data_IF_071306636546
#
_entry.id   IF_071306636546
#
_cell.length_a   1.000
_cell.length_b   1.000
_cell.length_c   1.000
_cell.angle_alpha   90.00
_cell.angle_beta   90.00
_cell.angle_gamma   90.00
#
_symmetry.space_group_name_H-M   'P 1'
#
loop_
_entity.id
_entity.type
_entity.pdbx_description
1 polymer ?
#
# COMPACT_ATOMS: atom_id res chain seq x y z
N UNK A 1 18.00 -15.12 7.08
CA UNK A 1 18.85 -14.09 6.57
C UNK A 1 18.11 -12.75 7.01
N UNK A 2 18.97 -11.60 6.98
CA UNK A 2 18.27 -10.55 7.45
C UNK A 2 18.83 -9.48 7.01
N UNK A 3 18.27 -8.78 6.03
CA UNK A 3 18.19 -7.43 5.02
C UNK A 3 18.28 -6.21 6.19
N UNK A 4 19.24 -5.71 6.31
CA UNK A 4 18.47 -4.03 7.50
C UNK A 4 19.96 -2.94 6.92
N UNK A 5 19.77 -2.14 7.13
CA UNK A 5 20.79 -1.02 7.11
C UNK A 5 22.53 -1.00 8.26
N UNK A 6 21.94 -1.18 9.62
CA UNK A 6 22.25 -1.31 10.82
C UNK A 6 21.79 -3.22 11.22
N UNK A 7 23.07 -3.82 12.00
CA UNK A 7 22.07 -5.38 12.40
C UNK A 7 21.82 -4.72 13.76
N UNK A 8 20.27 -4.91 14.17
CA UNK A 8 20.22 -4.88 15.43
C UNK A 8 20.25 -6.08 16.05
N UNK A 9 20.22 -5.83 17.31
CA UNK A 9 20.14 -7.14 18.50
C UNK A 9 19.27 -7.88 17.73
N UNK A 10 19.53 -9.46 16.30
CA UNK A 10 18.64 -9.73 15.77
C UNK A 10 19.44 -11.43 16.04
N UNK A 11 18.19 -12.44 15.42
CA UNK A 11 18.86 -13.82 15.86
C UNK A 11 20.07 -13.93 15.23
N UNK A 12 20.52 -13.18 14.18
CA UNK A 12 21.70 -13.86 13.62
C UNK A 12 23.18 -14.48 14.15
N UNK A 13 22.97 -14.29 15.46
CA UNK A 13 24.21 -14.56 16.10
C UNK A 13 23.60 -15.82 16.89
N UNK A 14 21.79 -16.25 16.70
CA UNK A 14 21.51 -17.09 17.36
C UNK A 14 21.37 -18.58 16.36
N UNK A 15 21.96 -18.31 15.24
CA UNK A 15 22.00 -19.43 13.92
C UNK A 15 23.21 -18.80 12.92
N UNK A 16 23.98 -19.88 12.65
CA UNK A 16 25.33 -19.67 12.07
C UNK A 16 25.37 -20.05 10.42
N UNK A 17 23.65 -20.45 10.20
CA UNK A 17 22.92 -20.25 8.75
C UNK A 17 22.52 -18.72 8.50
N UNK A 18 22.51 -18.00 9.11
CA UNK A 18 21.49 -16.72 9.30
C UNK A 18 22.89 -15.83 8.61
N UNK A 19 22.38 -14.73 7.02
CA UNK A 19 23.00 -14.08 6.99
C UNK A 19 22.70 -12.52 7.22
N UNK A 20 23.56 -11.61 7.09
CA UNK A 20 23.21 -10.17 6.93
C UNK A 20 23.39 -9.57 5.86
N UNK A 21 22.73 -8.72 5.25
CA UNK A 21 22.44 -7.89 4.06
C UNK A 21 23.02 -6.65 4.54
N UNK A 22 23.64 -5.89 4.65
CA UNK A 22 24.00 -4.32 4.61
C UNK A 22 23.21 -3.56 3.63
N UNK A 23 21.78 -3.13 3.38
CA UNK A 23 21.54 -2.33 2.85
C UNK A 23 21.48 -0.81 2.80
N UNK A 24 21.72 0.19 2.06
CA UNK A 24 21.81 1.15 2.38
C UNK A 24 20.35 2.15 3.07
N UNK A 25 20.36 2.73 3.72
CA UNK A 25 18.94 3.54 4.25
C UNK A 25 18.05 3.87 3.33
N UNK A 26 16.63 3.49 3.94
CA UNK A 26 15.97 3.87 2.36
C UNK A 26 15.42 3.37 1.45
N UNK A 27 16.99 2.67 0.88
CA UNK A 27 16.71 1.97 -0.48
C UNK A 27 16.46 0.43 -0.76
N UNK A 28 15.44 0.07 0.14
CA UNK A 28 15.00 -1.35 0.23
C UNK A 28 14.56 -1.79 -1.20
N UNK A 29 13.61 -0.68 -1.53
CA UNK A 29 12.88 -0.97 -2.81
C UNK A 29 13.89 -1.30 -3.77
N UNK A 30 14.74 -0.70 -3.94
CA UNK A 30 15.93 -0.58 -5.18
C UNK A 30 16.40 -2.27 -5.24
N UNK A 31 16.46 -2.98 -3.87
CA UNK A 31 17.03 -4.15 -3.82
C UNK A 31 15.83 -5.54 -4.54
N UNK A 32 14.68 -5.12 -3.39
CA UNK A 32 13.82 -5.91 -3.98
C UNK A 32 13.44 -5.96 -5.68
N UNK A 33 13.32 -4.60 -6.25
CA UNK A 33 13.16 -4.52 -7.93
C UNK A 33 14.00 -5.17 -8.58
N UNK A 34 15.81 -5.06 -7.97
CA UNK A 34 16.89 -5.98 -8.60
C UNK A 34 16.43 -7.43 -8.46
N UNK A 35 15.94 -7.87 -6.94
CA UNK A 35 15.43 -9.14 -7.22
C UNK A 35 14.51 -9.46 -8.09
N UNK A 36 13.33 -8.97 -7.96
CA UNK A 36 12.36 -8.91 -9.12
C UNK A 36 12.70 -9.10 -10.23
N UNK A 37 13.48 -8.18 -11.01
CA UNK A 37 14.59 -7.82 -12.07
C UNK A 37 14.92 -9.70 -12.69
N UNK A 38 15.48 -9.99 -11.65
CA UNK A 38 16.63 -11.03 -11.95
C UNK A 38 15.53 -12.20 -12.01
N UNK A 39 14.58 -12.46 -10.87
CA UNK A 39 13.68 -13.84 -11.61
C UNK A 39 12.97 -13.42 -12.32
N UNK A 40 12.49 -12.35 -13.43
CA UNK A 40 12.11 -12.37 -14.55
C UNK A 40 12.45 -12.36 -15.30
N UNK A 41 13.96 -12.09 -15.17
CA UNK A 41 14.51 -12.52 -16.27
C UNK A 41 15.71 -14.11 -16.64
N UNK A 42 15.55 -14.65 -15.60
CA UNK A 42 15.53 -15.86 -15.49
C UNK A 42 14.52 -16.78 -14.93
N UNK A 43 13.12 -16.41 -15.48
CA UNK A 43 12.37 -17.16 -15.86
C UNK A 43 11.51 -18.12 -14.25
N UNK A 44 12.69 -17.22 -12.84
CA UNK A 44 11.95 -17.88 -11.84
C UNK A 44 10.95 -17.90 -11.17
N UNK A 45 9.68 -17.23 -11.64
CA UNK A 45 8.75 -17.25 -11.06
C UNK A 45 7.99 -18.35 -11.45
N UNK A 46 6.62 -18.05 -9.89
CA UNK A 46 5.92 -19.62 -10.58
C UNK A 46 4.64 -18.86 -11.82
N UNK A 47 4.54 -19.30 -13.01
CA UNK A 47 4.31 -18.91 -14.00
C UNK A 47 2.63 -19.57 -13.99
N UNK A 48 1.98 -20.64 -13.71
CA UNK A 48 0.98 -21.39 -13.24
C UNK A 48 0.11 -20.77 -12.45
N UNK A 49 0.88 -20.24 -10.72
CA UNK A 49 0.11 -19.20 -10.40
C UNK A 49 -0.24 -18.17 -10.81
N UNK A 50 0.82 -17.21 -11.28
CA UNK A 50 0.62 -16.17 -11.73
C UNK A 50 -0.34 -15.56 -13.27
N UNK A 51 -0.63 -17.01 -13.79
CA UNK A 51 -1.34 -17.23 -14.73
C UNK A 51 -2.67 -17.50 -14.29
N UNK A 52 -3.03 -17.07 -12.81
CA UNK A 52 -5.04 -17.52 -12.51
C UNK A 52 -5.57 -15.92 -12.41
N UNK A 53 -6.38 -15.73 -13.33
CA UNK A 53 -7.06 -14.16 -13.30
C UNK A 53 -8.08 -13.81 -12.39
N UNK A 54 -8.32 -14.97 -11.22
CA UNK A 54 -9.46 -14.83 -10.97
C UNK A 54 -9.78 -15.84 -9.67
N UNK A 55 -11.06 -15.42 -8.31
CA UNK A 55 -11.40 -16.51 -7.84
C UNK A 55 -11.91 -17.93 -8.41
N UNK A 56 -12.47 -17.84 -9.42
CA UNK A 56 -12.90 -19.26 -10.01
C UNK A 56 -11.46 -19.78 -10.44
N UNK A 57 -11.14 -19.76 -10.81
CA UNK A 57 -10.02 -20.04 -11.33
C UNK A 57 -8.77 -20.52 -10.15
N UNK A 58 -9.02 -19.74 -9.18
CA UNK A 58 -7.89 -20.11 -7.98
C UNK A 58 -8.83 -21.14 -7.03
N UNK A 59 -10.02 -21.25 -7.30
CA UNK A 59 -10.84 -22.25 -6.56
C UNK A 59 -10.28 -23.60 -7.53
N UNK A 60 -10.36 -23.80 -8.84
CA UNK A 60 -10.74 -24.46 -9.77
C UNK A 60 -8.83 -24.90 -9.67
N UNK A 61 -8.09 -24.21 -9.37
CA UNK A 61 -6.66 -25.28 -9.05
C UNK A 61 -6.43 -25.19 -7.77
N UNK A 62 -7.19 -25.08 -6.57
CA UNK A 62 -6.99 -25.49 -5.53
C UNK A 62 -6.28 -24.32 -4.71
N UNK A 63 -5.88 -22.69 -5.12
CA UNK A 63 -4.96 -22.18 -4.74
C UNK A 63 -5.65 -21.37 -3.45
N UNK A 64 -5.01 -21.02 -2.76
CA UNK A 64 -5.56 -20.13 -1.49
C UNK A 64 -5.49 -18.62 -1.84
N UNK A 65 -5.00 -17.86 -2.93
CA UNK A 65 -5.10 -16.64 -3.21
C UNK A 65 -4.60 -16.78 -5.10
N UNK A 66 -5.30 -15.21 -5.35
CA UNK A 66 -4.73 -15.50 -6.89
C UNK A 66 -4.10 -13.82 -6.90
N UNK A 67 -3.58 -13.17 -8.48
CA UNK A 67 -2.81 -12.16 -8.39
C UNK A 67 -3.80 -11.63 -9.69
N UNK A 68 -3.34 -10.29 -9.77
CA UNK A 68 -4.01 -9.42 -11.09
C UNK A 68 -2.61 -9.49 -12.24
N UNK A 69 -1.93 -10.37 -12.31
CA UNK A 69 -0.48 -10.42 -12.83
C UNK A 69 -0.66 -10.36 -14.36
N UNK A 70 -2.08 -11.08 -14.53
CA UNK A 70 -2.68 -11.40 -16.61
C UNK A 70 -3.78 -10.20 -16.79
N UNK A 71 -4.08 -9.49 -15.61
CA UNK A 71 -5.27 -8.42 -16.06
C UNK A 71 -4.64 -7.05 -16.69
N UNK A 72 -5.51 -6.53 -17.69
CA UNK A 72 -5.37 -5.88 -18.89
C UNK A 72 -5.19 -4.31 -18.00
N UNK A 73 -4.22 -3.30 -18.19
CA UNK A 73 -4.27 -2.18 -18.08
C UNK A 73 -3.83 -0.99 -18.97
N UNK A 74 -4.97 -0.32 -19.20
CA UNK A 74 -4.54 0.92 -20.40
C UNK A 74 -3.17 1.54 -19.96
N UNK A 75 -2.23 1.38 -21.25
CA UNK A 75 -0.67 2.00 -20.33
C UNK A 75 -0.79 3.63 -22.04
N UNK A 76 -1.54 3.72 -22.71
CA UNK A 76 -1.27 4.93 -23.18
C UNK A 76 -1.60 6.20 -22.80
N UNK A 77 -0.36 6.61 -22.63
CA UNK A 77 -0.11 7.99 -21.05
C UNK A 77 -0.73 9.02 -21.81
N UNK A 78 -1.45 9.18 -22.74
CA UNK A 78 -2.26 10.48 -23.19
C UNK A 78 -3.80 10.34 -22.71
N UNK A 79 -4.03 9.46 -22.69
CA UNK A 79 -5.38 8.32 -22.36
C UNK A 79 -5.69 9.05 -20.68
N UNK A 80 -7.15 9.24 -20.94
CA UNK A 80 -7.36 9.65 -18.90
C UNK A 80 -7.44 9.27 -18.69
N UNK A 81 -7.64 7.34 -19.02
CA UNK A 81 -7.74 6.18 -17.90
C UNK A 81 -6.41 5.36 -17.78
N UNK A 82 -5.09 5.89 -18.88
CA UNK A 82 -3.54 5.93 -18.44
C UNK A 82 -3.31 5.57 -16.67
N UNK A 83 -3.41 4.16 -16.71
CA UNK A 83 -3.22 3.53 -15.34
C UNK A 83 -4.31 2.61 -14.53
N UNK A 84 -5.73 2.69 -15.74
CA UNK A 84 -6.75 1.95 -15.07
C UNK A 84 -6.77 0.38 -15.71
N UNK A 85 -7.44 0.06 -14.82
CA UNK A 85 -7.64 -1.74 -15.67
C UNK A 85 -8.68 -1.50 -16.95
N UNK A 86 -8.56 -2.52 -17.80
CA UNK A 86 -9.59 -1.90 -19.29
C UNK A 86 -10.86 -3.09 -18.88
N UNK A 87 -11.88 -2.40 -19.10
CA UNK A 87 -13.08 -3.08 -18.25
C UNK A 87 -13.81 -3.46 -19.49
N UNK A 88 -14.60 -4.72 -19.22
CA UNK A 88 -15.39 -4.79 -20.58
C UNK A 88 -16.59 -3.55 -20.85
N UNK A 89 -17.06 -2.90 -20.01
CA UNK A 89 -18.29 -1.54 -20.48
C UNK A 89 -17.13 -0.39 -21.64
N UNK A 90 -16.03 -0.31 -21.07
CA UNK A 90 -14.92 0.09 -22.03
C UNK A 90 -15.32 -0.34 -23.44
N UNK A 91 -15.37 -1.43 -23.66
CA UNK A 91 -15.68 -2.43 -25.25
C UNK A 91 -17.01 -2.18 -25.56
N UNK A 92 -18.09 -2.40 -24.54
CA UNK A 92 -19.43 -2.92 -24.94
C UNK A 92 -20.06 -1.88 -25.01
N UNK A 93 -19.43 -0.65 -24.24
CA UNK A 93 -20.29 0.59 -23.91
C UNK A 93 -21.67 0.39 -22.96
N UNK A 94 -21.27 -0.59 -22.69
CA UNK A 94 -22.91 -0.85 -21.40
C UNK A 94 -22.20 0.00 -19.88
N UNK A 95 -23.66 0.66 -19.38
CA UNK A 95 -23.54 1.26 -18.61
C UNK A 95 -23.68 0.56 -17.31
N UNK A 96 -22.51 1.04 -16.55
CA UNK A 96 -22.42 0.29 -15.34
C UNK A 96 -23.46 1.07 -13.63
N UNK A 97 -23.85 0.12 -12.85
CA UNK A 97 -25.15 0.85 -11.97
C UNK A 97 -24.00 1.01 -11.15
N UNK A 98 -24.65 1.90 -10.36
CA UNK A 98 -24.33 2.84 -9.18
C UNK A 98 -23.58 1.67 -8.31
N UNK A 99 -22.70 2.16 -7.94
CA UNK A 99 -21.70 1.16 -6.73
C UNK A 99 -21.30 0.05 -7.39
N UNK A 100 -21.19 -0.45 -8.74
CA UNK A 100 -20.82 -1.70 -9.26
C UNK A 100 -19.65 -1.19 -9.95
N UNK A 101 -18.71 -1.98 -9.89
CA UNK A 101 -17.68 -2.60 -11.53
C UNK A 101 -17.76 -3.79 -12.83
N UNK A 102 -17.46 -2.85 -13.67
CA UNK A 102 -17.59 -3.49 -14.79
C UNK A 102 -16.19 -4.66 -14.43
N UNK A 103 -16.40 -6.01 -14.94
CA UNK A 103 -15.38 -7.01 -15.41
C UNK A 103 -14.55 -6.40 -15.74
N UNK A 104 -12.75 -6.36 -14.97
CA UNK A 104 -11.44 -6.71 -15.59
C UNK A 104 -11.75 -7.36 -16.70
N UNK A 105 -10.51 -7.09 -17.87
CA UNK A 105 -10.06 -7.94 -19.17
C UNK A 105 -8.96 -8.55 -19.10
N UNK A 106 -9.06 -9.55 -19.37
CA UNK A 106 -7.19 -10.09 -19.24
C UNK A 106 -7.07 -11.12 -20.79
N UNK A 107 -6.20 -11.54 -21.39
CA UNK A 107 -6.09 -11.73 -22.60
C UNK A 107 -5.84 -13.14 -22.46
N UNK A 108 -6.77 -14.07 -23.26
CA UNK A 108 -6.45 -15.36 -23.69
C UNK A 108 -5.28 -16.22 -24.42
N UNK A 109 -4.70 -17.17 -24.35
CA UNK A 109 -3.94 -17.79 -25.13
C UNK A 109 -3.46 -17.69 -26.36
N UNK A 110 -4.65 -17.22 -27.02
CA UNK A 110 -5.13 -16.88 -28.79
C UNK A 110 -5.71 -15.71 -29.18
N UNK A 111 -5.33 -14.88 -27.94
CA UNK A 111 -4.90 -13.54 -28.14
C UNK A 111 -6.37 -13.09 -27.68
N UNK A 112 -7.65 -13.70 -27.85
CA UNK A 112 -8.78 -13.15 -27.38
C UNK A 112 -8.56 -12.34 -26.24
N UNK A 113 -9.83 -11.28 -25.82
CA UNK A 113 -10.21 -10.71 -24.76
C UNK A 113 -11.20 -11.27 -24.10
N UNK A 114 -11.00 -11.50 -23.54
CA UNK A 114 -12.94 -12.18 -21.89
C UNK A 114 -12.27 -11.67 -20.63
N UNK A 115 -13.24 -11.40 -19.88
CA UNK A 115 -13.55 -11.38 -18.43
C UNK A 115 -12.34 -12.14 -17.27
N UNK A 116 -11.60 -11.74 -17.03
CA UNK A 116 -10.53 -12.35 -16.28
C UNK A 116 -11.35 -13.37 -15.03
N UNK A 117 -12.70 -13.50 -14.60
CA UNK A 117 -13.23 -14.02 -13.55
C UNK A 117 -14.05 -15.02 -14.07
N UNK A 118 -13.81 -14.98 -15.56
CA UNK A 118 -14.18 -15.92 -16.39
C UNK A 118 -13.65 -17.33 -16.94
N UNK A 119 -12.23 -16.71 -17.30
CA UNK A 119 -11.08 -17.60 -17.18
C UNK A 119 -10.34 -18.49 -16.63
N UNK A 120 -10.09 -19.78 -17.18
CA UNK A 120 -8.79 -20.73 -15.58
C UNK A 120 -7.24 -20.24 -15.70
N UNK A 121 -7.16 -19.18 -16.94
CA UNK A 121 -5.56 -19.45 -17.17
C UNK A 121 -6.03 -17.93 -18.07
N UNK A 122 -4.76 -17.15 -17.86
CA UNK A 122 -4.54 -16.17 -19.27
C UNK A 122 -3.04 -15.83 -19.28
N UNK A 123 -3.06 -15.48 -20.58
CA UNK A 123 -1.60 -14.75 -21.19
C UNK A 123 -0.84 -13.86 -19.82
N UNK A 124 0.48 -14.42 -19.51
CA UNK A 124 1.18 -13.51 -18.75
C UNK A 124 1.60 -11.96 -19.07
N UNK A 125 2.04 -12.25 -20.42
CA UNK A 125 2.98 -11.38 -20.91
C UNK A 125 1.81 -10.90 -21.98
N UNK A 126 1.21 -9.90 -22.15
CA UNK A 126 0.18 -9.55 -22.73
C UNK A 126 0.47 -7.82 -22.99
N UNK A 127 0.65 -7.56 -24.76
CA UNK A 127 0.96 -6.09 -24.92
C UNK A 127 0.03 -6.28 -26.47
N UNK A 128 -0.91 -5.47 -26.27
CA UNK A 128 -1.91 -5.38 -27.57
C UNK A 128 -2.76 -3.93 -27.50
N UNK A 129 -3.22 -3.54 -28.83
CA UNK A 129 -3.76 -2.32 -29.25
C UNK A 129 -5.17 -2.81 -28.80
N UNK A 130 -6.13 -2.04 -28.70
CA UNK A 130 -7.43 -2.37 -28.16
C UNK A 130 -8.36 -0.87 -29.08
N UNK A 131 -9.28 -0.95 -29.62
CA UNK A 131 -10.14 0.02 -29.61
C UNK A 131 -11.39 -0.14 -29.02
N UNK A 132 -11.19 0.75 -28.23
CA UNK A 132 -12.52 0.98 -27.20
C UNK A 132 -14.11 1.45 -27.71
N UNK A 133 -15.21 1.76 -27.42
CA UNK A 133 -16.84 1.82 -27.70
C UNK A 133 -16.55 2.88 -28.33
N UNK A 134 -15.82 4.40 -28.09
CA UNK A 134 -15.83 5.41 -28.34
C UNK A 134 -14.95 5.81 -29.76
N UNK A 135 -14.44 4.45 -29.93
CA UNK A 135 -13.62 4.70 -31.23
C UNK A 135 -11.74 4.79 -30.82
N UNK A 136 -11.93 4.99 -29.57
CA UNK A 136 -10.38 5.62 -29.42
C UNK A 136 -9.72 4.17 -29.37
N UNK A 137 -8.46 4.30 -30.37
CA UNK A 137 -7.53 3.29 -29.93
C UNK A 137 -6.33 3.48 -28.91
N UNK A 138 -6.49 2.16 -28.00
CA UNK A 138 -5.42 2.49 -26.78
C UNK A 138 -4.29 0.90 -26.53
N UNK A 139 -3.07 1.04 -26.20
CA UNK A 139 -2.63 0.11 -25.87
C UNK A 139 -2.51 -0.30 -24.43
N UNK A 140 -3.32 -1.67 -24.47
CA UNK A 140 -2.84 -2.27 -23.21
C UNK A 140 -2.10 -3.75 -23.14
N UNK A 141 -1.35 -3.53 -21.47
CA UNK A 141 -0.17 -4.16 -21.31
C UNK A 141 -1.00 -4.75 -19.73
N UNK A 142 -0.23 -6.48 -19.75
CA UNK A 142 -0.92 -6.69 -18.42
C UNK A 142 -0.24 -6.62 -17.50
N UNK A 143 -0.50 -6.86 -16.01
CA UNK A 143 0.27 -6.08 -14.92
C UNK A 143 1.61 -7.11 -14.89
N UNK A 144 1.89 -8.16 -15.15
CA UNK A 144 3.30 -8.85 -15.43
C UNK A 144 4.04 -7.79 -16.56
N UNK A 145 3.63 -7.58 -17.60
CA UNK A 145 4.36 -7.03 -18.35
C UNK A 145 5.08 -5.76 -18.21
N UNK A 146 4.20 -4.92 -17.19
CA UNK A 146 4.33 -3.49 -16.70
C UNK A 146 5.23 -3.57 -15.46
N UNK A 147 5.21 -4.61 -14.62
CA UNK A 147 5.76 -5.26 -13.63
C UNK A 147 7.38 -5.27 -14.24
N UNK A 148 7.52 -6.56 -15.44
CA UNK A 148 9.04 -6.49 -16.45
C UNK A 148 8.95 -5.63 -16.67
N UNK A 149 8.52 -4.23 -17.13
CA UNK A 149 9.13 -2.83 -17.55
C UNK A 149 9.47 -2.01 -16.63
N UNK A 150 8.46 -2.08 -15.01
CA UNK A 150 9.21 -1.36 -14.75
C UNK A 150 10.85 -1.94 -13.58
N UNK A 151 10.52 -3.09 -13.74
CA UNK A 151 11.85 -3.84 -13.26
C UNK A 151 12.98 -3.53 -14.35
N UNK A 152 12.64 -3.55 -15.11
CA UNK A 152 14.04 -3.23 -16.62
C UNK A 152 14.06 -1.64 -16.49
N UNK A 153 13.43 -0.85 -15.61
CA UNK A 153 13.82 0.36 -15.60
C UNK A 153 15.28 1.04 -15.19
N UNK A 154 16.23 -0.03 -14.14
CA UNK A 154 17.92 0.36 -14.02
C UNK A 154 17.90 -0.88 -14.56
N UNK A 155 19.19 -1.21 -14.74
CA UNK A 155 19.89 -2.55 -14.75
C UNK A 155 20.25 -2.87 -13.23
N UNK A 156 20.62 -4.03 -13.51
CA UNK A 156 20.97 -4.69 -12.27
C UNK A 156 22.18 -4.31 -11.42
N UNK A 157 23.29 -3.67 -11.87
CA UNK A 157 24.13 -2.80 -11.97
C UNK A 157 23.65 -1.32 -10.93
N UNK A 158 23.09 -0.78 -11.64
CA UNK A 158 22.50 0.57 -11.46
C UNK A 158 21.54 0.24 -9.84
N UNK A 159 20.70 -1.00 -9.99
CA UNK A 159 20.45 -1.12 -8.39
C UNK A 159 21.30 -1.43 -7.22
N UNK A 160 22.28 -2.58 -7.68
CA UNK A 160 23.13 -2.92 -6.86
C UNK A 160 23.43 -1.19 -6.17
N UNK A 161 23.95 -0.54 -7.15
CA UNK A 161 24.36 1.04 -6.58
C UNK A 161 23.89 1.75 -6.10
N UNK A 162 22.28 1.46 -5.87
CA UNK A 162 21.50 2.48 -5.10
C UNK A 162 21.26 1.78 -3.70
N UNK A 163 21.56 0.48 -3.76
CA UNK A 163 20.84 -0.18 -2.63
C UNK A 163 22.55 -0.58 -1.86
N UNK A 164 23.53 -0.16 -2.61
CA UNK A 164 24.76 -0.71 -1.89
C UNK A 164 25.27 -1.99 -1.67
N UNK A 165 23.84 -2.74 -2.20
CA UNK A 165 24.57 -4.61 -1.69
C UNK A 165 24.65 -5.08 -3.27
N UNK A 166 26.05 -5.57 -3.40
CA UNK A 166 26.70 -6.21 -4.24
C UNK A 166 26.07 -6.86 -5.35
N UNK A 167 25.58 -6.83 -6.77
CA UNK A 167 25.14 -7.64 -7.73
C UNK A 167 25.07 -9.00 -7.48
N UNK A 168 26.67 -9.63 -7.11
CA UNK A 168 26.38 -11.01 -6.45
C UNK A 168 25.85 -11.35 -5.61
N UNK A 169 25.44 -10.88 -4.83
CA UNK A 169 24.82 -10.64 -3.43
C UNK A 169 23.14 -10.86 -4.12
N UNK A 170 23.40 -10.14 -4.75
CA UNK A 170 21.53 -9.75 -4.86
C UNK A 170 21.03 -10.70 -5.80
N UNK A 171 21.84 -11.47 -6.82
CA UNK A 171 21.72 -12.81 -7.95
C UNK A 171 21.60 -13.88 -6.66
N UNK A 172 22.19 -13.85 -6.02
CA UNK A 172 22.53 -14.93 -4.74
C UNK A 172 20.66 -15.26 -3.75
N UNK A 173 20.82 -13.81 -3.43
CA UNK A 173 19.37 -13.92 -2.73
C UNK A 173 17.88 -13.89 -3.81
N UNK A 174 17.85 -13.74 -4.91
CA UNK A 174 16.93 -13.92 -5.56
C UNK A 174 17.34 -15.88 -5.97
N UNK A 175 18.35 -16.06 -6.11
CA UNK A 175 18.14 -17.76 -6.47
C UNK A 175 17.69 -18.61 -5.19
N UNK A 176 18.62 -17.77 -3.86
CA UNK A 176 18.18 -19.10 -2.85
C UNK A 176 16.73 -18.95 -2.45
N UNK A 177 16.24 -17.67 -2.91
CA UNK A 177 15.07 -17.34 -2.35
C UNK A 177 14.09 -18.05 -3.87
N UNK A 178 13.99 -17.72 -4.83
CA UNK A 178 13.07 -18.65 -6.05
C UNK A 178 13.69 -20.48 -5.85
N UNK A 179 14.64 -20.97 -5.24
CA UNK A 179 15.02 -22.41 -5.15
C UNK A 179 14.26 -23.14 -3.93
N UNK A 180 13.69 -22.37 -3.12
CA UNK A 180 12.53 -23.12 -1.92
C UNK A 180 11.22 -22.85 -2.49
N UNK A 181 10.61 -22.09 -3.74
CA UNK A 181 10.01 -21.79 -4.27
C UNK A 181 8.67 -21.15 -2.92
N UNK A 182 7.51 -21.57 -2.81
CA UNK A 182 6.62 -21.53 -2.06
C UNK A 182 7.00 -21.93 -0.44
N UNK A 183 8.19 -22.57 -0.09
CA UNK A 183 8.36 -22.51 1.22
C UNK A 183 9.41 -21.53 1.53
N UNK A 184 10.11 -20.46 0.58
CA UNK A 184 10.51 -19.49 1.10
C UNK A 184 9.52 -18.22 1.68
N UNK A 185 9.44 -17.39 2.60
CA UNK A 185 8.79 -15.86 2.77
C UNK A 185 9.77 -14.78 3.18
N UNK A 186 9.30 -14.00 2.43
CA UNK A 186 9.90 -12.42 2.69
C UNK A 186 9.32 -11.46 3.07
N UNK A 187 9.49 -11.14 4.41
CA UNK A 187 8.44 -9.96 5.49
C UNK A 187 9.09 -8.59 5.42
N UNK A 188 8.48 -7.88 5.63
CA UNK A 188 9.10 -6.67 6.28
C UNK A 188 8.17 -6.41 7.51
N UNK A 189 9.02 -5.40 8.67
CA UNK A 189 8.91 -5.64 10.07
C UNK A 189 10.02 -3.99 10.20
N UNK A 190 8.52 -3.07 10.39
CA UNK A 190 9.57 -1.80 11.16
C UNK A 190 10.53 -0.84 10.25
N UNK A 191 11.24 -1.42 9.08
CA UNK A 191 12.01 -0.44 8.09
C UNK A 191 11.53 0.34 7.16
N UNK A 192 10.00 -0.24 7.26
CA UNK A 192 9.26 0.71 6.05
C UNK A 192 8.70 2.03 6.24
N UNK A 193 8.97 2.66 7.81
CA UNK A 193 7.95 4.14 8.42
C UNK A 193 9.35 4.80 7.69
N UNK A 194 9.63 4.32 5.98
CA UNK A 194 10.17 5.90 5.42
C UNK A 194 9.03 6.67 4.62
N UNK A 195 9.24 7.51 4.15
CA UNK A 195 8.34 8.30 3.05
C UNK A 195 7.43 7.58 1.28
N UNK A 196 8.79 6.59 1.39
CA UNK A 196 8.46 5.35 0.00
C UNK A 196 8.21 4.19 0.82
N UNK A 197 7.81 4.05 1.99
CA UNK A 197 7.30 2.52 2.75
C UNK A 197 6.56 1.96 2.32
N UNK A 198 5.37 2.71 2.06
CA UNK A 198 4.20 1.87 0.95
C UNK A 198 4.73 1.04 0.27
N UNK A 199 5.20 1.98 -0.67
CA UNK A 199 5.91 1.43 -2.10
C UNK A 199 7.01 0.42 -1.91
N UNK A 200 7.91 0.20 -1.04
CA UNK A 200 8.89 -0.93 -0.89
C UNK A 200 8.22 -1.95 0.24
N UNK A 201 7.11 -1.41 0.77
CA UNK A 201 6.45 -3.00 1.36
C UNK A 201 5.81 -4.10 0.09
N UNK A 202 5.09 -3.34 -0.84
CA UNK A 202 4.49 -3.35 -2.20
C UNK A 202 5.43 -4.13 -2.76
N UNK A 203 6.53 -3.51 -3.11
CA UNK A 203 7.40 -4.34 -3.72
C UNK A 203 8.16 -5.89 -2.97
N UNK A 204 8.16 -5.77 -1.89
CA UNK A 204 8.88 -7.01 -1.00
C UNK A 204 7.02 -7.88 -1.03
N UNK A 205 6.36 -7.34 -1.08
CA UNK A 205 5.33 -8.17 -1.38
C UNK A 205 4.97 -8.95 -2.22
N UNK A 206 5.90 -8.64 -3.87
CA UNK A 206 5.65 -8.88 -5.08
C UNK A 206 6.25 -9.65 -4.82
N UNK A 207 7.93 -10.24 -4.08
CA UNK A 207 8.40 -11.41 -4.37
C UNK A 207 7.54 -12.86 -3.89
N UNK A 208 7.08 -12.32 -3.08
CA UNK A 208 5.84 -13.30 -2.18
C UNK A 208 5.09 -14.00 -3.52
N UNK A 209 4.04 -12.76 -4.16
CA UNK A 209 3.44 -13.29 -5.07
C UNK A 209 4.03 -13.92 -6.02
N UNK A 210 5.24 -13.82 -6.55
CA UNK A 210 5.91 -14.09 -7.53
C UNK A 210 5.94 -15.92 -7.35
N UNK A 211 6.09 -16.10 -6.16
CA UNK A 211 6.36 -17.29 -6.12
C UNK A 211 5.45 -18.35 -5.46
N UNK A 212 3.90 -17.88 -5.01
CA UNK A 212 2.53 -17.96 -5.03
C UNK A 212 2.83 -18.87 -3.52
N UNK A 213 3.76 -17.95 -2.83
CA UNK A 213 3.71 -18.44 -1.40
C UNK A 213 1.90 -18.32 -0.16
N UNK A 214 2.00 -16.82 -0.87
CA UNK A 214 1.17 -15.80 0.17
C UNK A 214 -0.78 -17.21 0.53
N UNK A 215 -0.88 -17.15 2.00
CA UNK A 215 -1.84 -18.03 2.85
C UNK A 215 -1.22 -19.26 2.82
N UNK A 216 -0.20 -19.70 2.37
CA UNK A 216 0.20 -21.53 2.42
C UNK A 216 0.98 -20.93 3.84
N UNK A 217 0.53 -22.48 4.27
CA UNK A 217 1.57 -23.57 5.19
C UNK A 217 3.63 -23.23 5.01
N UNK A 218 3.75 -22.52 5.84
CA UNK A 218 5.29 -21.91 5.77
C UNK A 218 5.01 -20.91 4.89
N UNK A 219 4.82 -20.43 4.15
CA UNK A 219 4.48 -19.23 3.46
C UNK A 219 4.34 -17.94 4.10
N UNK A 220 3.85 -16.47 3.77
CA UNK A 220 3.36 -15.30 4.26
C UNK A 220 2.16 -15.48 4.63
N UNK A 221 1.23 -15.42 5.60
CA UNK A 221 0.29 -15.03 5.80
C UNK A 221 -0.20 -13.38 5.82
N UNK A 222 -1.22 -13.22 5.10
CA UNK A 222 -1.45 -12.26 4.70
C UNK A 222 -2.84 -11.44 5.61
N UNK A 223 -3.09 -12.31 6.81
CA UNK A 223 -4.05 -12.22 7.58
C UNK A 223 -3.72 -12.91 9.04
N UNK A 224 -4.15 -12.33 10.13
CA UNK A 224 -3.88 -12.58 11.33
C UNK A 224 -5.06 -12.40 12.64
N UNK A 225 -6.00 -11.78 11.99
CA UNK A 225 -6.89 -10.95 13.01
C UNK A 225 -6.04 -9.72 13.48
N UNK A 226 -6.61 -8.88 14.35
CA UNK A 226 -6.42 -7.78 15.35
C UNK A 226 -7.29 -8.29 16.21
N UNK A 227 -6.74 -8.55 17.48
CA UNK A 227 -7.56 -7.89 18.97
C UNK A 227 -8.29 -6.81 18.71
N UNK A 228 -9.62 -7.54 18.81
CA UNK A 228 -10.69 -6.08 18.88
C UNK A 228 -10.79 -5.66 20.47
N UNK A 229 -10.11 -4.48 20.41
CA UNK A 229 -10.24 -4.04 21.79
C UNK A 229 -10.96 -3.00 21.94
N UNK A 230 -11.68 -2.65 21.07
CA UNK A 230 -13.17 -2.13 21.28
C UNK A 230 -14.58 -2.73 20.55
N UNK A 231 -14.30 -4.00 21.03
CA UNK A 231 -15.74 -4.77 21.04
C UNK A 231 -16.32 -4.90 22.11
N UNK A 232 -17.33 -5.79 22.43
CA UNK A 232 -18.29 -6.05 23.58
C UNK A 232 -17.19 -6.50 24.27
N UNK A 233 -16.98 -6.84 25.34
CA UNK A 233 -16.22 -7.42 26.33
C UNK A 233 -17.25 -7.83 27.98
N UNK A 234 -16.54 -8.56 28.11
CA UNK A 234 -17.48 -9.67 29.50
C UNK A 234 -17.54 -8.34 30.47
N UNK A 235 -16.98 -7.35 30.88
CA UNK A 235 -17.25 -6.49 31.67
C UNK A 235 -17.76 -5.01 31.28
N UNK A 236 -17.60 -4.06 30.11
CA UNK A 236 -18.22 -3.84 29.20
C UNK A 236 -18.45 -3.55 27.82
N UNK A 237 -19.89 -2.78 27.78
CA UNK A 237 -20.13 -3.01 26.34
C UNK A 237 -19.73 -1.66 25.50
N UNK A 238 -18.59 -1.75 24.68
CA UNK A 238 -17.73 -0.95 23.64
C UNK A 238 -18.14 -0.65 22.74
N UNK A 239 -19.07 -1.54 21.87
CA UNK A 239 -19.44 -1.31 20.36
C UNK A 239 -21.00 -0.37 20.66
N UNK A 240 -21.39 -0.45 21.42
CA UNK A 240 -23.25 0.36 21.50
C UNK A 240 -23.55 0.28 23.46
N UNK A 241 -23.75 1.50 23.68
CA UNK A 241 -24.50 1.62 25.00
C UNK A 241 -25.52 2.91 25.20
N UNK A 242 -26.43 2.73 25.94
CA UNK A 242 -27.17 3.93 26.26
C UNK A 242 -27.14 5.01 26.28
N UNK A 243 -27.33 6.10 26.13
CA UNK A 243 -26.58 7.10 25.70
C UNK A 243 -25.23 7.72 25.07
N UNK A 244 -25.33 6.47 24.28
CA UNK A 244 -23.98 6.74 23.36
C UNK A 244 -23.54 8.17 22.37
N UNK A 245 -23.13 9.09 22.54
CA UNK A 245 -22.53 9.86 21.70
C UNK A 245 -22.09 9.61 20.91
N UNK A 246 -22.03 9.81 19.41
CA UNK A 246 -20.96 9.59 18.22
C UNK A 246 -20.49 10.77 17.54
N UNK A 247 -19.00 10.79 17.76
CA UNK A 247 -18.81 11.76 17.16
C UNK A 247 -19.15 12.83 16.03
N UNK A 248 -19.14 14.06 16.23
CA UNK A 248 -19.71 14.49 14.96
C UNK A 248 -18.51 15.93 14.08
N UNK A 249 -18.60 16.11 13.58
CA UNK A 249 -17.99 17.58 12.27
C UNK A 249 -16.86 16.66 11.67
N UNK A 250 -16.14 17.87 11.45
CA UNK A 250 -14.96 17.73 10.82
C UNK A 250 -13.74 17.04 12.02
N UNK A 251 -12.97 16.14 11.59
CA UNK A 251 -11.73 15.49 12.40
C UNK A 251 -10.45 16.92 12.39
N UNK A 252 -9.83 17.01 13.25
CA UNK A 252 -8.90 17.69 13.04
C UNK A 252 -7.79 17.70 12.88
N UNK A 253 -7.45 16.21 12.15
CA UNK A 253 -6.62 16.21 11.67
C UNK A 253 -6.79 16.03 9.98
N UNK A 254 -8.14 16.28 9.36
CA UNK A 254 -8.75 16.74 7.46
C UNK A 254 -8.55 15.34 7.37
N UNK A 255 -8.70 14.25 7.75
CA UNK A 255 -7.83 12.59 7.73
C UNK A 255 -9.18 12.17 7.28
N UNK A 256 -9.25 11.50 5.72
CA UNK A 256 -10.62 11.00 5.23
C UNK A 256 -11.64 11.76 4.70
N UNK A 257 -11.09 13.35 4.40
CA UNK A 257 -11.86 14.26 4.02
C UNK A 257 -11.75 14.95 3.03
N UNK A 258 -12.69 15.02 1.99
CA UNK A 258 -12.57 15.94 0.79
C UNK A 258 -12.90 17.50 1.21
N UNK A 259 -11.30 18.42 0.63
CA UNK A 259 -11.46 19.35 1.28
C UNK A 259 -12.39 20.51 0.52
N UNK A 260 -13.31 20.37 -0.49
CA UNK A 260 -14.30 20.38 -1.85
C UNK A 260 -15.84 21.01 -0.69
N UNK A 261 -15.83 19.65 0.27
CA UNK A 261 -16.69 19.39 1.29
C UNK A 261 -16.74 19.95 2.30
N UNK A 262 -15.93 21.00 2.80
CA UNK A 262 -15.34 21.49 4.30
C UNK A 262 -16.06 23.07 3.63
N UNK A 263 -16.52 23.57 5.13
CA UNK A 263 -17.35 25.23 5.13
C UNK A 263 -16.29 25.84 4.83
N UNK A 264 -15.39 25.99 4.45
CA UNK A 264 -14.05 27.03 4.57
C UNK A 264 -13.76 27.13 2.95
N UNK A 265 -13.91 25.71 2.19
CA UNK A 265 -14.42 25.82 0.79
C UNK A 265 -15.72 26.19 0.21
N UNK A 266 -16.43 25.64 0.57
CA UNK A 266 -18.12 26.84 0.72
C UNK A 266 -18.34 27.80 0.78
N UNK A 267 -17.45 28.47 1.75
CA UNK A 267 -17.40 29.87 1.84
C UNK A 267 -16.44 30.55 1.05
N UNK A 268 -15.56 30.26 1.09
CA UNK A 268 -14.72 31.25 -0.40
C UNK A 268 -15.27 30.92 -1.33
N UNK A 269 -16.44 29.87 -2.08
CA UNK A 269 -17.12 30.08 -3.53
C UNK A 269 -18.07 30.51 -3.29
N UNK A 270 -19.05 30.80 -1.80
CA UNK A 270 -19.89 31.66 -1.82
C UNK A 270 -19.80 32.94 -1.92
N UNK A 271 -17.85 33.52 -1.15
CA UNK A 271 -17.97 35.22 -1.48
C UNK A 271 -17.11 35.32 -2.65
N UNK A 272 -17.54 33.99 -3.76
CA UNK A 272 -16.52 34.56 -5.13
C UNK A 272 -14.99 34.33 -5.17
N UNK A 273 -14.92 33.74 -4.09
CA UNK A 273 -13.07 33.33 -4.76
C UNK A 273 -13.22 32.21 -5.12
N UNK A 274 -11.83 31.70 -5.33
CA UNK A 274 -11.34 30.95 -5.62
C UNK A 274 -11.44 29.80 -4.39
N UNK A 275 -11.99 28.23 -4.34
CA UNK A 275 -12.05 27.39 -3.27
C UNK A 275 -11.06 27.11 -2.75
N UNK A 276 -9.43 27.65 -3.74
CA UNK A 276 -8.67 27.13 -3.04
C UNK A 276 -7.38 28.43 -3.24
N UNK A 277 -6.69 28.08 -2.46
CA UNK A 277 -5.97 26.72 -2.08
C UNK A 277 -6.22 26.70 -0.35
N UNK A 278 -6.55 25.59 0.62
CA UNK A 278 -7.01 25.70 2.03
C UNK A 278 -5.75 26.21 2.61
N UNK A 279 -6.42 26.53 3.70
CA UNK A 279 -5.48 27.40 4.96
C UNK A 279 -4.22 26.06 5.33
N UNK A 280 -4.22 25.00 5.52
CA UNK A 280 -2.93 23.82 5.46
C UNK A 280 -3.82 22.65 4.68
N UNK A 281 -2.80 21.64 4.49
CA UNK A 281 -3.19 20.44 4.47
C UNK A 281 -4.16 19.50 4.74
N UNK A 282 -4.87 18.95 3.60
CA UNK A 282 -5.70 17.98 3.52
C UNK A 282 -5.47 16.70 3.05
N UNK A 283 -5.90 15.43 3.78
CA UNK A 283 -5.51 13.96 3.68
C UNK A 283 -6.48 13.44 3.24
N UNK A 284 -7.12 13.38 2.02
CA UNK A 284 -8.42 12.71 1.90
C UNK A 284 -8.41 10.99 1.81
N UNK A 285 -7.06 10.38 1.38
CA UNK A 285 -7.21 9.38 1.68
C UNK A 285 -6.26 8.14 3.04
N UNK A 286 -5.72 9.30 3.25
CA UNK A 286 -4.80 8.74 4.93
C UNK A 286 -5.79 8.66 6.10
N UNK A 287 -5.65 7.96 6.89
CA UNK A 287 -6.22 7.96 8.31
C UNK A 287 -5.23 8.20 9.42
N UNK A 288 -5.57 8.61 10.72
CA UNK A 288 -4.84 8.19 12.05
C UNK A 288 -3.15 8.70 12.02
N UNK A 289 -2.91 10.15 11.43
CA UNK A 289 -1.66 10.55 11.95
C UNK A 289 -1.88 11.51 12.61
N UNK A 290 -0.98 11.02 14.18
CA UNK A 290 -1.04 11.54 15.56
C UNK A 290 -0.12 13.17 14.95
N UNK A 291 0.84 13.12 14.70
CA UNK A 291 1.14 14.82 13.74
C UNK A 291 0.15 15.63 13.34
N UNK A 292 -0.71 15.42 12.73
CA UNK A 292 -2.08 15.90 12.00
C UNK A 292 -3.13 16.25 13.33
N UNK A 293 -3.37 15.41 14.55
CA UNK A 293 -4.06 16.03 15.60
C UNK A 293 -3.82 17.30 16.33
N UNK A 294 -2.70 16.69 16.85
CA UNK A 294 -1.90 17.82 17.97
C UNK A 294 -1.75 18.98 17.47
N UNK A 295 -0.60 19.40 16.57
CA UNK A 295 -0.10 20.54 15.66
C UNK A 295 -1.31 20.83 14.83
N UNK A 296 -1.96 20.96 14.43
CA UNK A 296 -3.37 21.33 13.58
C UNK A 296 -4.24 22.40 14.61
N UNK A 297 -4.62 21.14 15.88
CA UNK A 297 -5.27 21.96 16.84
C UNK A 297 -4.83 23.06 17.91
N UNK A 298 -3.34 23.35 17.99
CA UNK A 298 -2.61 24.26 18.58
C UNK A 298 -2.57 25.15 17.60
N UNK A 299 -2.59 25.03 16.51
CA UNK A 299 -2.87 26.08 15.44
C UNK A 299 -4.42 26.20 15.09
N UNK A 300 -5.07 25.89 15.97
CA UNK A 300 -6.61 26.14 16.20
C UNK A 300 -7.06 26.04 13.88
N UNK A 301 -6.54 25.27 13.49
CA UNK A 301 -7.04 24.61 12.32
C UNK A 301 -7.29 23.12 12.33
N UNK A 302 -8.67 22.77 11.70
CA UNK A 302 -9.69 23.44 11.17
C UNK A 302 -10.48 24.43 12.64
N UNK A 303 -10.14 23.98 14.13
CA UNK A 303 -10.44 24.45 14.92
C UNK A 303 -9.92 24.27 16.25
N UNK A 304 -9.58 24.88 17.12
CA UNK A 304 -8.93 24.88 18.22
C UNK A 304 -9.73 23.86 19.56
N UNK A 305 -8.45 23.06 20.04
CA UNK A 305 -8.61 22.29 21.52
C UNK A 305 -9.04 22.81 22.71
N UNK A 306 -10.28 21.98 23.29
CA UNK A 306 -10.47 22.77 24.62
C UNK A 306 -9.92 22.06 26.16
N UNK A 307 -9.76 20.82 25.73
CA UNK A 307 -9.27 19.33 26.30
C UNK A 307 -8.47 18.94 25.63
N UNK A 308 -7.55 17.80 26.07
CA UNK A 308 -7.10 16.70 25.87
C UNK A 308 -6.84 15.24 26.85
N UNK A 309 -7.29 14.51 26.63
CA UNK A 309 -6.96 13.13 27.63
C UNK A 309 -6.31 12.33 27.00
N UNK A 310 -4.93 12.52 27.16
CA UNK A 310 -3.76 11.44 26.70
C UNK A 310 -3.80 10.02 27.58
N UNK A 311 -3.83 8.74 26.98
CA UNK A 311 -4.12 7.68 28.01
C UNK A 311 -2.85 6.68 27.30
N UNK A 312 -2.22 6.30 28.32
CA UNK A 312 -1.34 5.24 27.92
C UNK A 312 -0.27 5.86 26.69
N UNK A 313 -0.21 7.15 26.88
CA UNK A 313 0.38 7.57 25.44
C UNK A 313 1.70 8.99 25.89
N UNK A 314 2.77 8.69 25.33
CA UNK A 314 3.65 9.94 25.54
C UNK A 314 4.13 10.33 23.58
N UNK A 315 3.11 11.26 23.45
CA UNK A 315 3.46 11.65 22.22
C UNK A 315 4.62 12.45 21.72
N UNK A 316 4.84 13.41 22.71
CA UNK A 316 6.03 14.24 22.27
C UNK A 316 7.62 13.36 22.44
N UNK A 317 7.42 12.47 22.92
CA UNK A 317 8.45 11.16 22.81
C UNK A 317 8.72 10.22 21.99
N UNK A 318 7.44 10.10 21.51
CA UNK A 318 6.68 8.89 20.43
C UNK A 318 7.04 9.22 19.20
N UNK A 319 6.47 10.63 19.18
CA UNK A 319 6.76 10.91 17.68
C UNK A 319 7.49 12.05 17.50
N UNK A 320 8.79 11.24 16.15
CA UNK A 320 9.42 12.02 15.87
C UNK A 320 9.47 13.52 15.14
N UNK A 321 9.94 14.47 15.32
CA UNK A 321 9.74 15.89 15.15
C UNK A 321 8.79 16.56 16.03
N UNK A 322 7.93 16.14 16.62
CA UNK A 322 6.96 16.54 17.38
C UNK A 322 7.09 17.46 18.33
N UNK A 323 8.05 17.52 19.13
CA UNK A 323 8.20 18.54 20.26
C UNK A 323 8.97 19.69 19.33
N UNK A 324 9.11 19.52 18.42
CA UNK A 324 9.79 21.12 18.09
C UNK A 324 9.09 21.67 17.25
N UNK A 325 7.94 21.22 16.75
CA UNK A 325 6.60 21.92 16.11
C UNK A 325 5.78 22.14 17.27
N UNK A 326 5.44 21.64 18.50
CA UNK A 326 4.43 21.74 19.16
C UNK A 326 4.42 22.50 20.93
N UNK A 327 5.93 22.12 21.06
CA UNK A 327 6.37 22.46 22.39
C UNK A 327 6.12 23.91 23.28
N UNK A 328 6.33 24.92 22.01
CA UNK A 328 5.97 25.97 22.74
C UNK A 328 4.45 26.68 23.04
N UNK A 329 3.82 26.29 22.18
CA UNK A 329 2.19 26.22 21.61
C UNK A 329 1.40 25.47 22.95
N UNK A 330 2.36 24.08 23.50
CA UNK A 330 1.42 23.15 24.64
C UNK A 330 1.72 23.68 25.78
N UNK A 331 3.09 24.70 25.75
CA UNK A 331 3.22 25.56 26.77
C UNK A 331 2.13 26.29 27.68
N UNK A 332 1.28 26.91 26.24
CA UNK A 332 0.77 27.96 26.98
C UNK A 332 -0.97 27.20 26.92
N UNK A 333 -1.17 27.74 28.40
CA UNK A 333 -2.46 27.00 28.83
C UNK A 333 -3.71 27.65 28.00
N UNK A 334 -3.52 29.02 27.37
CA UNK A 334 -4.66 29.52 26.03
C UNK A 334 -4.79 28.79 25.29
N UNK A 335 -3.81 28.28 24.42
CA UNK A 335 -3.62 27.50 23.47
C UNK A 335 -4.15 26.30 23.82
N UNK A 336 -4.05 25.64 25.32
CA UNK A 336 -4.86 24.09 25.62
C UNK A 336 -4.81 24.30 27.06
N UNK A 337 -6.46 24.81 27.34
CA UNK A 337 -6.63 24.48 28.63
C UNK A 337 -6.24 23.97 30.02
N UNK A 338 -7.02 22.36 29.06
CA UNK A 338 -6.74 21.36 30.52
C UNK A 338 -6.41 20.48 29.29
N UNK A 339 -5.17 19.52 30.03
CA UNK A 339 -4.56 18.37 29.40
C UNK A 339 -4.76 17.16 30.71
N UNK A 340 -5.57 16.37 30.68
CA UNK A 340 -5.15 15.21 31.51
C UNK A 340 -4.80 13.88 30.71
N UNK A 341 -3.49 13.35 31.93
CA UNK A 341 -2.65 12.31 31.51
C UNK A 341 -3.01 10.79 32.02
N UNK A 342 -3.55 9.87 31.59
CA UNK A 342 -3.08 8.89 32.56
C UNK A 342 -2.43 7.84 31.85
N UNK A 343 -1.44 7.32 32.60
CA UNK A 343 -0.04 6.66 32.28
C UNK A 343 -0.24 5.85 33.80
N UNK A 344 0.69 4.85 33.44
CA UNK A 344 1.05 3.72 34.32
C UNK A 344 2.79 4.36 34.44
N UNK A 345 2.99 4.46 35.76
CA UNK A 345 4.41 5.11 35.54
C UNK A 345 5.59 4.63 35.29
#
# INVERSE_FOLDING_TARGET
MVVAPALPLTTTLANQHNRWVPVLPGTDAALAMGIIRWIIEQHRFNHAYLAIPGEMAMQAAGERSWTNASHLVITTETHPLAGQFLRANMLSGEAVAEGEESPVLAQAIDGTLQPADQMLQAELFATQYVTLHDGQNVQVQSGMTCLQQAAARFTLAEYSQQCGVPEATVIGLAREFTDYQRQAAVISHGGMMGGNGFYTTWAVMMLNAMIGNLNLKGGVSVGGGKFDGFADGPCYQLATFVGMVKPKGLPLSRSKQPYEKSEEYQQKIQQGQSGYPARGPWYPFVGGQLTEQLAPALAGYPYPLKAWISHMTNPLYGVAGLRNLIEERLQDPRQLPLFIAIDAL
#
